data_IF_722055975039
#
_entry.id   IF_722055975039
#
_cell.length_a   1.000
_cell.length_b   1.000
_cell.length_c   1.000
_cell.angle_alpha   90.00
_cell.angle_beta   90.00
_cell.angle_gamma   90.00
#
_symmetry.space_group_name_H-M   'P 1'
#
loop_
_entity.id
_entity.type
_entity.pdbx_description
1 polymer ?
#
# COMPACT_ATOMS: atom_id res chain seq x y z
N UNK A 1 47.37 -2.63 4.49
CA UNK A 1 46.53 -2.73 5.09
C UNK A 1 45.34 -1.50 5.38
N UNK A 2 45.09 -0.46 3.97
CA UNK A 2 43.89 -0.44 3.61
C UNK A 2 42.91 -0.75 2.73
N UNK A 3 43.62 -1.98 2.35
CA UNK A 3 42.59 -2.44 1.18
C UNK A 3 41.03 -3.20 2.22
N UNK A 4 41.40 -3.78 3.80
CA UNK A 4 40.32 -4.06 4.83
C UNK A 4 39.39 -3.19 5.51
N UNK A 5 39.61 -1.78 5.33
CA UNK A 5 39.08 -0.87 5.95
C UNK A 5 37.81 -0.80 4.97
N UNK A 6 38.09 -1.01 3.39
CA UNK A 6 36.81 -0.21 2.42
C UNK A 6 35.80 -2.04 2.61
N UNK A 7 36.13 -2.62 2.72
CA UNK A 7 35.19 -3.77 2.75
C UNK A 7 34.36 -4.17 4.06
N UNK A 8 34.26 -2.81 5.05
CA UNK A 8 34.03 -2.90 6.06
C UNK A 8 32.32 -2.37 6.40
N UNK A 9 32.20 -1.22 5.24
CA UNK A 9 31.25 -0.24 5.14
C UNK A 9 30.53 -0.50 4.31
N UNK A 10 30.21 -1.57 3.54
CA UNK A 10 28.85 -1.90 2.31
C UNK A 10 27.73 -2.05 2.85
N UNK A 11 26.89 -0.60 2.84
CA UNK A 11 25.50 -0.99 3.66
C UNK A 11 25.08 -2.22 3.60
N UNK A 12 24.24 -3.11 4.36
CA UNK A 12 23.50 -3.95 4.17
C UNK A 12 22.37 -4.01 3.34
N UNK A 13 22.16 -5.04 2.14
CA UNK A 13 20.84 -4.97 1.32
C UNK A 13 19.79 -5.90 2.06
N UNK A 14 20.21 -6.79 2.81
CA UNK A 14 19.15 -7.81 3.50
C UNK A 14 17.20 -6.93 3.26
N UNK A 15 17.40 -5.51 3.91
CA UNK A 15 15.90 -5.09 3.34
C UNK A 15 15.50 -5.15 2.36
N UNK A 16 16.58 -4.71 1.50
CA UNK A 16 16.33 -4.22 -0.07
C UNK A 16 15.34 -5.71 -0.55
N UNK A 17 16.25 -6.41 -0.28
CA UNK A 17 15.91 -8.24 -1.29
C UNK A 17 14.69 -8.57 -0.82
N UNK A 18 14.36 -8.18 0.89
CA UNK A 18 13.25 -8.58 0.97
C UNK A 18 12.03 -7.83 0.71
N UNK A 19 12.53 -6.81 0.16
CA UNK A 19 11.42 -5.50 -0.42
C UNK A 19 11.14 -6.03 -1.66
N UNK A 20 11.97 -6.54 -3.05
CA UNK A 20 11.53 -6.38 -4.19
C UNK A 20 11.60 -8.12 -4.37
N UNK A 21 11.40 -9.27 -3.26
CA UNK A 21 11.53 -10.58 -3.55
C UNK A 21 10.31 -10.78 -2.88
N UNK A 22 9.72 -10.20 -1.34
CA UNK A 22 8.77 -10.77 -0.74
C UNK A 22 7.45 -9.43 -0.95
N UNK A 23 8.47 -8.27 0.12
CA UNK A 23 6.81 -7.17 0.15
C UNK A 23 6.14 -6.38 -0.60
N UNK A 24 6.47 -6.34 -1.93
CA UNK A 24 6.28 -5.90 -2.84
C UNK A 24 5.21 -7.04 -3.41
N UNK A 25 5.34 -7.90 -4.21
CA UNK A 25 4.74 -8.75 -4.23
C UNK A 25 3.30 -9.02 -2.93
N UNK A 26 3.68 -9.34 -1.86
CA UNK A 26 2.93 -9.31 -0.96
C UNK A 26 1.82 -8.93 -1.02
N UNK A 27 2.16 -7.43 -1.11
CA UNK A 27 1.33 -5.81 -1.14
C UNK A 27 0.39 -5.69 -2.48
N UNK A 28 1.20 -6.14 -3.40
CA UNK A 28 0.04 -6.20 -4.87
C UNK A 28 -1.05 -6.99 -4.53
N UNK A 29 -0.53 -8.41 -4.08
CA UNK A 29 -1.62 -9.99 -3.64
C UNK A 29 -2.51 -9.11 -2.63
N UNK A 30 -1.94 -8.78 -1.66
CA UNK A 30 -3.11 -8.16 -0.64
C UNK A 30 -4.04 -6.99 -1.28
N UNK A 31 -3.83 -6.26 -2.07
CA UNK A 31 -4.62 -5.16 -2.77
C UNK A 31 -5.22 -5.75 -3.41
N UNK A 32 -5.29 -6.51 -3.97
CA UNK A 32 -5.95 -7.29 -5.32
C UNK A 32 -7.18 -8.09 -4.46
N UNK A 33 -6.46 -9.05 -3.45
CA UNK A 33 -7.58 -9.66 -2.48
C UNK A 33 -8.64 -8.34 -2.00
N UNK A 34 -8.24 -7.34 -1.34
CA UNK A 34 -9.29 -6.50 -0.60
C UNK A 34 -10.11 -6.10 -2.08
N UNK A 35 -9.30 -5.78 -3.19
CA UNK A 35 -10.14 -5.02 -4.40
C UNK A 35 -11.46 -6.60 -5.08
N UNK A 36 -11.01 -7.82 -4.82
CA UNK A 36 -11.86 -8.64 -4.68
C UNK A 36 -13.31 -8.75 -3.54
N UNK A 37 -12.35 -7.83 -2.56
CA UNK A 37 -14.17 -7.88 -1.39
C UNK A 37 -14.61 -6.76 -1.56
N UNK A 38 -14.34 -5.58 -2.13
CA UNK A 38 -14.95 -4.45 -2.70
C UNK A 38 -16.03 -5.16 -3.88
N UNK A 39 -15.15 -5.64 -4.83
CA UNK A 39 -16.24 -6.02 -6.19
C UNK A 39 -17.58 -6.62 -5.39
N UNK A 40 -17.11 -7.77 -4.47
CA UNK A 40 -18.13 -8.43 -4.04
C UNK A 40 -18.95 -8.20 -2.96
N UNK A 41 -18.51 -7.37 -2.62
CA UNK A 41 -19.13 -6.44 -0.98
C UNK A 41 -19.20 -6.79 -0.07
N UNK A 42 -18.36 -8.05 0.16
CA UNK A 42 -17.89 -9.40 0.83
C UNK A 42 -17.19 -8.64 2.32
N UNK A 43 -16.53 -7.03 1.94
CA UNK A 43 -16.19 -7.20 3.55
C UNK A 43 -17.27 -6.56 4.23
N UNK A 44 -18.65 -6.56 3.79
CA UNK A 44 -20.09 -6.56 4.24
C UNK A 44 -20.16 -7.43 5.01
N UNK A 45 -19.73 -8.55 4.81
CA UNK A 45 -20.47 -10.04 5.10
C UNK A 45 -20.63 -10.94 4.18
N UNK A 46 -21.24 -11.98 4.24
CA UNK A 46 -21.95 -12.71 2.91
C UNK A 46 -22.67 -11.54 1.79
N UNK A 47 -22.60 -12.42 0.99
CA UNK A 47 -23.58 -11.61 -0.60
C UNK A 47 -25.32 -11.07 0.08
N UNK A 48 -25.62 -11.59 0.81
CA UNK A 48 -27.06 -11.36 1.14
C UNK A 48 -26.92 -10.01 2.09
N UNK A 49 -25.96 -9.95 3.36
CA UNK A 49 -25.60 -8.77 3.69
C UNK A 49 -25.30 -7.97 3.12
N UNK A 50 -24.38 -7.51 2.20
CA UNK A 50 -23.67 -6.23 1.50
C UNK A 50 -25.16 -6.33 0.40
N UNK A 51 -25.79 -6.56 0.10
CA UNK A 51 -27.04 -6.39 -0.40
C UNK A 51 -27.95 -5.26 -0.08
N UNK A 52 -28.41 -5.73 1.14
CA UNK A 52 -29.12 -5.08 2.36
C UNK A 52 -28.28 -3.77 2.27
N UNK A 53 -26.81 -3.59 3.01
CA UNK A 53 -25.90 -2.59 3.13
C UNK A 53 -26.52 -1.59 1.83
N UNK A 54 -26.23 -2.16 0.88
CA UNK A 54 -26.00 -1.34 -0.66
C UNK A 54 -27.39 -1.22 -0.90
N UNK A 55 -28.76 -1.47 -0.51
CA UNK A 55 -29.88 -1.35 -0.30
C UNK A 55 -30.66 -0.06 0.42
N UNK A 56 -29.75 0.07 1.47
CA UNK A 56 -29.71 1.12 2.82
C UNK A 56 -28.99 2.56 2.65
N UNK A 57 -28.04 1.96 1.98
CA UNK A 57 -26.87 3.11 1.73
C UNK A 57 -26.71 3.63 -0.03
N UNK A 58 -27.81 4.28 -0.20
CA UNK A 58 -27.49 4.54 -1.92
C UNK A 58 -26.06 4.80 -2.35
N UNK A 59 -25.17 4.91 -3.57
CA UNK A 59 -24.17 5.05 -3.63
C UNK A 59 -22.75 4.17 -3.25
N UNK A 60 -23.36 3.71 -2.42
CA UNK A 60 -21.98 3.04 -1.05
C UNK A 60 -21.42 2.02 -2.45
N UNK A 61 -22.35 1.25 -3.18
CA UNK A 61 -21.67 0.32 -4.05
C UNK A 61 -21.32 0.82 -4.89
N UNK A 62 -21.21 2.13 -5.49
CA UNK A 62 -20.13 2.69 -6.62
C UNK A 62 -18.99 2.68 -5.85
N UNK A 63 -18.55 4.03 -4.83
CA UNK A 63 -17.79 3.72 -3.40
C UNK A 63 -16.93 2.86 -4.11
N UNK A 64 -17.24 1.34 -3.18
CA UNK A 64 -16.43 0.02 -3.20
C UNK A 64 -16.22 -0.04 -4.74
N UNK A 65 -16.91 0.10 -5.86
CA UNK A 65 -16.61 -0.15 -7.21
C UNK A 65 -15.15 0.90 -7.59
N UNK A 66 -15.28 2.17 -7.55
CA UNK A 66 -14.39 2.88 -7.60
C UNK A 66 -13.13 2.59 -6.80
N UNK A 67 -13.08 1.73 -5.51
CA UNK A 67 -12.13 1.70 -4.34
C UNK A 67 -11.64 0.16 -5.11
N UNK A 68 -12.26 -0.55 -5.62
CA UNK A 68 -11.54 -1.67 -5.60
C UNK A 68 -10.96 -1.35 -7.16
N UNK A 69 -11.28 -0.53 -8.20
CA UNK A 69 -10.20 0.03 -9.21
C UNK A 69 -9.09 0.65 -9.00
N UNK A 70 -9.03 1.53 -8.10
CA UNK A 70 -7.78 1.99 -7.12
C UNK A 70 -7.15 1.00 -7.14
N UNK A 71 -7.10 -0.42 -5.98
CA UNK A 71 -6.65 -1.32 -5.37
C UNK A 71 -5.74 -2.41 -6.45
N UNK A 72 -6.52 -1.74 -7.57
CA UNK A 72 -6.11 -2.84 -8.79
C UNK A 72 -4.79 -1.85 -9.41
N UNK A 73 -5.20 -0.71 -9.82
CA UNK A 73 -3.60 0.31 -10.08
C UNK A 73 -2.76 0.51 -9.07
N UNK A 74 -2.48 0.29 -7.97
CA UNK A 74 -2.05 0.31 -7.10
C UNK A 74 -0.86 -0.87 -6.94
N UNK A 75 -1.56 -2.22 -7.26
CA UNK A 75 -1.16 -3.73 -7.25
C UNK A 75 -0.50 -3.70 -7.99
N UNK A 76 -0.97 -3.21 -9.69
CA UNK A 76 0.25 -2.95 -10.34
C UNK A 76 1.10 -1.88 -10.34
N UNK A 77 1.02 -0.77 -9.72
CA UNK A 77 1.97 0.08 -9.35
C UNK A 77 2.88 -0.54 -7.88
N UNK A 78 2.61 -1.51 -7.57
CA UNK A 78 3.83 -2.41 -6.42
C UNK A 78 4.43 -2.89 -7.43
N UNK A 79 4.34 -3.59 -8.59
CA UNK A 79 5.01 -4.40 -9.03
C UNK A 79 5.91 -3.72 -10.19
N UNK A 80 5.18 -2.66 -10.38
CA UNK A 80 6.61 -1.75 -11.37
C UNK A 80 7.41 -0.98 -10.55
N UNK A 81 6.73 -0.61 -8.86
CA UNK A 81 7.55 -0.18 -8.12
C UNK A 81 8.64 -1.41 -8.03
N UNK A 82 8.61 -2.48 -7.81
CA UNK A 82 9.58 -3.72 -7.70
C UNK A 82 10.47 -3.70 -8.89
N UNK A 83 10.26 -3.51 -9.79
CA UNK A 83 11.28 -3.73 -11.31
C UNK A 83 11.98 -2.74 -11.29
N UNK A 84 11.30 -1.26 -10.98
CA UNK A 84 12.48 -0.32 -10.58
C UNK A 84 13.15 -0.10 -9.87
N UNK A 85 13.36 -0.59 -8.68
CA UNK A 85 13.74 -0.93 -7.29
C UNK A 85 15.00 -2.38 -7.83
N UNK A 86 14.53 -3.36 -8.56
CA UNK A 86 15.57 -4.40 -8.69
C UNK A 86 16.52 -3.99 -9.76
N UNK A 87 15.92 -2.72 -10.56
CA UNK A 87 17.03 -2.39 -12.04
C UNK A 87 17.81 -0.51 -11.62
N UNK A 88 17.54 -0.61 -9.78
CA UNK A 88 18.48 0.07 -9.23
C UNK A 88 18.32 1.44 -9.91
N UNK A 89 16.88 1.42 -10.86
CA UNK A 89 16.41 2.68 -11.07
C UNK A 89 16.65 4.55 -10.10
N UNK A 90 16.84 4.90 -10.61
CA UNK A 90 17.08 6.17 -9.73
C UNK A 90 15.68 6.76 -9.56
N UNK A 91 14.87 6.40 -10.20
CA UNK A 91 13.54 6.61 -9.16
C UNK A 91 12.54 5.80 -8.32
N UNK A 92 13.30 4.47 -8.64
CA UNK A 92 12.74 3.29 -7.80
C UNK A 92 12.26 3.64 -6.30
N UNK A 93 13.41 3.92 -5.37
CA UNK A 93 13.32 4.40 -3.94
C UNK A 93 12.22 5.49 -3.82
N UNK A 94 12.12 6.42 -4.86
CA UNK A 94 10.50 7.83 -4.78
C UNK A 94 9.22 6.52 -5.29
N UNK A 95 9.21 5.81 -5.63
CA UNK A 95 8.09 5.19 -6.27
C UNK A 95 7.66 4.33 -4.95
N UNK A 96 8.62 3.63 -4.69
CA UNK A 96 8.15 3.09 -3.08
C UNK A 96 7.63 4.10 -1.76
N UNK A 97 8.49 4.82 -1.85
CA UNK A 97 7.84 5.98 -0.85
C UNK A 97 6.26 6.13 -1.62
N UNK A 98 6.22 6.47 -2.77
CA UNK A 98 4.70 7.31 -3.66
C UNK A 98 3.71 5.96 -3.24
N UNK A 99 4.01 4.48 -3.25
CA UNK A 99 3.25 3.59 -2.97
C UNK A 99 2.42 3.27 -1.84
N UNK A 100 3.56 3.87 -0.56
CA UNK A 100 2.99 4.05 0.89
C UNK A 100 2.57 4.71 1.00
N UNK A 101 2.49 6.23 0.46
CA UNK A 101 1.41 7.23 0.68
C UNK A 101 0.12 7.42 -0.33
N UNK A 102 0.24 6.34 -1.40
CA UNK A 102 -0.82 6.26 -2.08
C UNK A 102 -1.89 5.57 -1.41
N UNK A 103 -1.25 4.20 -0.66
CA UNK A 103 -2.25 3.31 -0.21
C UNK A 103 -2.81 4.07 1.05
N UNK A 104 -1.97 5.08 1.57
CA UNK A 104 -2.35 6.03 2.65
C UNK A 104 -3.42 7.13 2.50
N UNK A 105 -3.34 7.75 1.59
CA UNK A 105 -4.05 8.66 1.11
C UNK A 105 -5.55 7.76 0.31
N UNK A 106 -5.19 6.37 -0.27
CA UNK A 106 -6.97 5.84 -0.63
C UNK A 106 -7.19 5.40 0.61
N UNK A 107 -7.04 5.01 1.67
CA UNK A 107 -7.33 4.38 3.41
C UNK A 107 -8.06 5.73 3.89
N UNK A 108 -7.67 6.85 4.05
CA UNK A 108 -8.24 7.82 4.59
C UNK A 108 -9.60 8.46 3.40
N UNK A 109 -9.30 8.57 2.05
CA UNK A 109 -10.28 9.10 1.26
C UNK A 109 -11.68 7.72 1.48
N UNK A 110 -11.81 6.94 1.61
CA UNK A 110 -12.19 5.95 1.46
C UNK A 110 -13.03 5.76 2.71
N UNK A 111 -12.48 6.31 3.71
CA UNK A 111 -13.15 6.40 5.36
C UNK A 111 -14.06 7.47 4.83
N UNK A 112 -13.42 8.97 4.64
CA UNK A 112 -14.26 10.22 4.44
C UNK A 112 -15.25 9.87 3.32
N UNK A 113 -15.14 9.33 2.17
CA UNK A 113 -16.10 9.17 1.32
C UNK A 113 -17.32 7.79 1.92
N UNK A 114 -17.18 6.83 2.59
CA UNK A 114 -17.74 6.04 3.72
C UNK A 114 -18.90 6.84 4.33
N UNK A 115 -17.97 7.49 4.81
CA UNK A 115 -18.57 8.25 6.00
C UNK A 115 -19.44 9.49 5.79
N UNK A 116 -19.10 10.05 4.71
CA UNK A 116 -19.87 11.15 3.82
C UNK A 116 -21.60 10.19 3.48
N UNK A 117 -21.34 8.94 2.75
CA UNK A 117 -21.88 8.39 1.96
C UNK A 117 -23.17 7.77 3.10
N UNK A 118 -22.34 6.89 4.37
CA UNK A 118 -23.34 6.64 5.38
C UNK A 118 -23.81 7.04 6.41
N UNK A 119 -23.52 8.44 6.33
CA UNK A 119 -23.44 9.55 7.71
C UNK A 119 -22.92 8.64 9.16
N UNK A 120 -22.56 7.63 9.00
CA UNK A 120 -21.55 7.07 10.05
C UNK A 120 -20.41 7.91 10.40
N UNK A 121 -19.84 8.12 11.36
CA UNK A 121 -19.10 8.98 12.18
C UNK A 121 -17.13 7.93 11.46
N UNK A 122 -16.45 8.77 11.43
CA UNK A 122 -15.19 8.21 11.07
C UNK A 122 -14.52 7.57 12.22
N UNK A 123 -15.27 7.75 12.98
CA UNK A 123 -14.70 7.13 14.78
C UNK A 123 -15.38 5.74 14.42
N UNK A 124 -16.67 4.90 13.85
CA UNK A 124 -17.16 3.80 14.03
C UNK A 124 -16.66 2.81 12.94
N UNK A 125 -16.01 4.00 12.08
CA UNK A 125 -15.92 2.99 10.46
C UNK A 125 -14.38 2.72 10.29
N UNK A 126 -13.92 3.20 11.55
CA UNK A 126 -12.24 2.65 11.69
C UNK A 126 -12.50 1.56 12.33
N UNK A 127 -11.81 0.64 11.77
CA UNK A 127 -11.58 -0.73 12.28
C UNK A 127 -10.04 -1.17 12.72
N UNK A 128 -9.79 -1.91 13.65
CA UNK A 128 -8.17 -3.11 13.64
C UNK A 128 -7.40 -2.96 12.51
N UNK A 129 -8.46 -3.70 11.48
CA UNK A 129 -7.23 -3.57 9.71
C UNK A 129 -6.75 -2.47 9.23
N UNK A 130 -7.76 -1.66 9.47
CA UNK A 130 -8.00 0.44 8.89
C UNK A 130 -6.68 0.82 9.49
N UNK A 131 -7.07 0.49 10.89
CA UNK A 131 -5.65 1.32 11.72
C UNK A 131 -4.36 0.62 11.39
N UNK A 132 -4.30 -0.95 11.40
CA UNK A 132 -3.16 -1.52 11.15
C UNK A 132 -2.31 -1.52 9.89
N UNK A 133 -3.48 -0.65 8.59
CA UNK A 133 -2.91 -0.55 7.56
C UNK A 133 -2.19 0.97 7.53
N UNK A 134 -2.74 1.62 8.00
CA UNK A 134 -2.37 3.56 8.19
C UNK A 134 -0.80 3.15 8.84
N UNK A 135 -0.66 2.80 10.68
CA UNK A 135 0.12 2.60 10.67
C UNK A 135 1.24 2.34 9.88
N UNK A 136 1.49 0.90 9.45
CA UNK A 136 1.84 0.13 8.73
C UNK A 136 2.82 1.27 7.30
N UNK A 137 1.68 1.61 6.83
CA UNK A 137 2.04 2.83 5.63
C UNK A 137 3.06 3.80 5.96
N UNK A 138 2.90 4.52 7.66
CA UNK A 138 3.05 5.64 7.80
C UNK A 138 4.76 4.84 8.36
N UNK A 139 4.76 4.09 8.48
CA UNK A 139 6.20 3.26 9.40
C UNK A 139 6.83 3.12 8.29
N UNK A 140 5.93 2.28 7.40
CA UNK A 140 7.23 1.96 6.01
C UNK A 140 7.71 3.53 5.03
N UNK A 141 6.63 4.44 5.38
CA UNK A 141 7.76 5.54 4.78
C UNK A 141 8.68 5.96 5.55
N UNK A 142 8.58 6.42 6.78
CA UNK A 142 10.17 6.24 7.48
C UNK A 142 11.15 5.82 7.41
N UNK A 143 10.90 4.26 7.61
CA UNK A 143 11.84 3.15 7.33
C UNK A 143 12.27 3.46 6.45
N UNK A 144 11.77 3.43 5.29
CA UNK A 144 12.62 3.54 3.31
C UNK A 144 13.29 4.82 3.15
N UNK A 145 12.62 5.97 3.95
CA UNK A 145 13.02 7.22 3.80
C UNK A 145 14.67 7.13 4.75
N UNK A 146 14.68 6.55 5.80
CA UNK A 146 15.78 6.27 6.11
C UNK A 146 16.81 5.59 5.79
N UNK A 147 16.22 4.32 4.98
CA UNK A 147 17.26 3.26 4.71
C UNK A 147 17.79 3.40 3.36
N UNK A 148 16.83 4.21 2.15
CA UNK A 148 17.40 4.45 0.88
C UNK A 148 17.99 5.87 0.91
N UNK A 149 18.24 6.79 2.16
CA UNK A 149 18.73 7.93 2.18
C UNK A 149 19.89 7.82 2.15
N UNK A 150 20.64 6.79 3.18
CA UNK A 150 22.24 6.11 2.99
C UNK A 150 23.02 5.36 2.18
N UNK A 151 21.98 4.99 0.86
CA UNK A 151 21.90 4.04 -0.32
C UNK A 151 22.07 5.02 -1.23
N UNK A 152 21.61 5.87 -1.52
CA UNK A 152 20.75 6.89 -2.93
C UNK A 152 22.44 6.68 -3.57
N UNK A 153 23.32 6.57 -3.75
CA UNK A 153 24.24 6.29 -4.68
C UNK A 153 24.37 5.11 -5.36
N UNK A 154 23.53 4.35 -5.11
CA UNK A 154 23.25 2.84 -5.98
C UNK A 154 22.13 2.96 -6.54
N UNK A 155 21.45 4.01 -6.83
CA UNK A 155 20.27 4.31 -7.72
C UNK A 155 20.61 5.29 -8.72
N UNK A 156 21.48 5.19 -9.38
CA UNK A 156 21.53 6.26 -10.67
C UNK A 156 21.34 5.61 -11.93
N UNK A 157 21.12 4.36 -12.01
CA UNK A 157 20.58 4.10 -13.33
C UNK A 157 19.19 4.29 -14.06
#
# INVERSE_FOLDING_TARGET
MENNLNQANTPSMKWHKFLIYFSLWAGAVLNLLNAVQYFTGSIYGSGSEANLVYAYYDGLKAVDMLMAMLLIVISVFSIVTRFALAGYKARGPQMLMGLYLINLIAAVFYLIIASAVTGISLGDLIDSSTISSLISSIAMVFINKSYYGKRAHLFNK
#
